data_IF_801140240241
#
_entry.id   IF_801140240241
#
_cell.length_a   1.000
_cell.length_b   1.000
_cell.length_c   1.000
_cell.angle_alpha   90.00
_cell.angle_beta   90.00
_cell.angle_gamma   90.00
#
_symmetry.space_group_name_H-M   'P 1'
#
loop_
_entity.id
_entity.type
_entity.pdbx_description
1 polymer ?
#
# COMPACT_ATOMS: atom_id res chain seq x y z
N UNK A 1 -38.65 15.94 52.92
CA UNK A 1 -38.48 16.89 52.00
C UNK A 1 -36.88 16.73 51.85
N UNK A 2 -36.89 16.03 51.04
CA UNK A 2 -35.92 15.90 49.62
C UNK A 2 -35.23 14.65 48.78
N UNK A 3 -36.18 15.25 47.85
CA UNK A 3 -36.39 14.00 46.39
C UNK A 3 -34.82 14.59 45.62
N UNK A 4 -34.33 13.47 44.80
CA UNK A 4 -33.76 13.41 44.32
C UNK A 4 -33.33 11.74 43.39
N UNK A 5 -34.45 12.20 42.41
CA UNK A 5 -34.95 11.32 41.02
C UNK A 5 -33.53 11.92 39.87
N UNK A 6 -32.58 10.73 39.50
CA UNK A 6 -32.82 10.40 38.02
C UNK A 6 -31.81 9.40 37.66
N UNK A 7 -32.67 8.42 37.13
CA UNK A 7 -31.83 7.23 36.46
C UNK A 7 -31.13 7.77 34.92
N UNK A 8 -29.66 7.56 35.20
CA UNK A 8 -29.79 7.92 33.27
C UNK A 8 -28.77 6.65 33.15
N UNK A 9 -29.43 5.56 32.31
CA UNK A 9 -29.07 5.10 31.57
C UNK A 9 -27.82 5.45 30.65
N UNK A 10 -26.75 4.71 30.97
CA UNK A 10 -25.48 5.02 29.66
C UNK A 10 -25.48 3.87 28.68
N UNK A 11 -25.78 4.28 27.60
CA UNK A 11 -26.38 3.60 26.43
C UNK A 11 -25.11 3.39 25.84
N UNK A 12 -25.46 2.06 25.17
CA UNK A 12 -24.10 1.31 24.56
C UNK A 12 -23.18 1.72 23.21
N UNK A 13 -22.16 1.91 23.67
CA UNK A 13 -21.27 2.56 22.04
C UNK A 13 -21.23 1.30 21.92
N UNK A 14 -22.24 0.36 20.62
CA UNK A 14 -21.82 -0.06 19.62
C UNK A 14 -21.23 0.79 18.46
N UNK A 15 -20.26 1.03 18.14
CA UNK A 15 -19.88 1.93 17.17
C UNK A 15 -19.01 1.56 16.02
N UNK A 16 -18.71 0.70 15.38
CA UNK A 16 -18.22 0.30 14.69
C UNK A 16 -16.51 -0.05 14.45
N UNK A 17 -16.04 -0.78 14.62
CA UNK A 17 -14.22 -1.90 14.33
C UNK A 17 -14.83 -1.13 12.80
N UNK A 18 -14.70 0.02 12.15
CA UNK A 18 -13.97 0.06 10.54
C UNK A 18 -12.57 -0.41 10.53
N UNK A 19 -12.63 -1.76 9.86
CA UNK A 19 -11.56 -2.37 9.67
C UNK A 19 -10.99 -1.44 8.75
N UNK A 20 -9.90 -0.19 9.35
CA UNK A 20 -9.41 0.37 8.14
C UNK A 20 -8.47 -0.65 7.53
N UNK A 21 -8.84 -1.50 6.64
CA UNK A 21 -7.86 -2.48 5.62
C UNK A 21 -6.70 -1.38 5.11
N UNK A 22 -5.60 -1.50 5.81
CA UNK A 22 -4.56 -1.06 5.73
C UNK A 22 -4.21 -1.99 4.43
N UNK A 23 -4.59 -1.27 3.15
CA UNK A 23 -3.64 -2.41 2.30
C UNK A 23 -2.23 -2.54 2.32
N UNK A 24 -1.92 -3.73 2.35
CA UNK A 24 -0.80 -4.02 2.70
C UNK A 24 0.26 -2.67 2.26
N UNK A 25 1.13 -1.96 3.19
CA UNK A 25 2.25 -0.97 2.38
C UNK A 25 2.98 -2.44 1.96
N UNK A 26 2.67 -2.21 0.63
CA UNK A 26 3.26 -3.00 -0.71
C UNK A 26 4.98 -2.91 -0.40
N UNK A 27 5.78 -3.20 0.53
CA UNK A 27 7.18 -3.15 0.69
C UNK A 27 7.74 -3.27 -0.33
N UNK A 28 7.72 -1.45 -1.59
CA UNK A 28 8.21 -1.92 -2.93
C UNK A 28 9.37 -2.49 -3.13
N UNK A 29 9.56 -4.20 -3.64
CA UNK A 29 10.37 -5.04 -4.05
C UNK A 29 10.79 -5.03 -5.89
N UNK A 30 12.28 -5.31 -5.38
CA UNK A 30 12.50 -5.35 -6.77
C UNK A 30 11.76 -6.97 -7.33
N UNK A 31 11.40 -6.29 -8.59
CA UNK A 31 10.75 -7.26 -9.18
C UNK A 31 11.81 -7.73 -10.32
N UNK A 32 12.30 -6.79 -11.34
CA UNK A 32 13.29 -7.55 -12.54
C UNK A 32 14.46 -6.50 -12.40
N UNK A 33 15.56 -7.04 -13.25
CA UNK A 33 16.65 -5.59 -13.33
C UNK A 33 16.57 -5.78 -15.14
N UNK A 34 16.60 -4.57 -15.72
CA UNK A 34 16.74 -4.04 -16.91
C UNK A 34 18.41 -3.29 -17.04
N UNK A 35 18.98 -3.66 -18.37
CA UNK A 35 19.91 -2.95 -18.73
C UNK A 35 19.39 -1.49 -19.04
N UNK A 36 18.42 -1.54 -20.24
CA UNK A 36 17.80 -0.07 -20.56
C UNK A 36 17.00 0.54 -19.68
N UNK A 37 16.67 1.72 -19.21
CA UNK A 37 15.57 2.74 -18.72
C UNK A 37 14.44 2.36 -19.46
N UNK A 38 14.21 1.89 -20.55
CA UNK A 38 13.12 2.30 -21.88
C UNK A 38 12.36 0.49 -21.41
N UNK A 39 13.25 -0.13 -21.07
CA UNK A 39 12.83 -1.46 -20.94
C UNK A 39 12.24 -2.00 -19.78
N UNK A 40 12.94 -0.56 -18.69
CA UNK A 40 12.39 -0.90 -17.10
C UNK A 40 10.40 -0.71 -17.17
N UNK A 41 10.60 0.87 -17.89
CA UNK A 41 9.29 1.48 -17.97
C UNK A 41 8.36 0.65 -18.89
N UNK A 42 8.72 0.12 -20.02
CA UNK A 42 8.17 -1.06 -20.44
C UNK A 42 7.55 -2.15 -19.79
N UNK A 43 7.91 -2.57 -19.15
CA UNK A 43 7.94 -3.77 -18.01
C UNK A 43 7.01 -3.28 -17.08
N UNK A 44 7.39 -2.46 -16.23
CA UNK A 44 6.67 -1.88 -15.58
C UNK A 44 5.00 -1.39 -15.65
N UNK A 45 4.81 -0.72 -17.32
CA UNK A 45 3.48 -0.68 -17.97
C UNK A 45 2.95 -1.80 -18.04
N UNK A 46 2.97 -2.91 -19.00
CA UNK A 46 2.69 -4.14 -18.71
C UNK A 46 2.51 -4.96 -17.78
N UNK A 47 3.15 -4.75 -16.66
CA UNK A 47 2.56 -5.55 -15.37
C UNK A 47 1.48 -4.67 -14.78
N UNK A 48 1.41 -3.16 -14.69
CA UNK A 48 0.14 -2.35 -14.37
C UNK A 48 -0.80 -3.06 -15.69
N UNK A 49 -0.67 -3.14 -16.86
CA UNK A 49 -1.67 -3.82 -17.74
C UNK A 49 -2.38 -5.00 -17.05
N UNK A 50 -1.61 -6.25 -16.85
CA UNK A 50 -1.69 -7.23 -16.90
C UNK A 50 -2.43 -7.39 -15.11
N UNK A 51 -2.54 -5.93 -14.40
CA UNK A 51 -2.76 -6.10 -12.71
C UNK A 51 -1.58 -7.05 -11.58
N UNK A 52 -0.29 -7.07 -12.50
CA UNK A 52 0.59 -7.83 -11.56
C UNK A 52 1.33 -7.32 -10.65
N UNK A 53 0.92 -5.64 -10.33
CA UNK A 53 1.00 -4.63 -9.61
C UNK A 53 0.19 -3.13 -9.75
N UNK A 54 -0.08 -2.77 -8.82
CA UNK A 54 -0.68 -0.92 -8.93
C UNK A 54 0.15 -0.08 -9.51
N UNK A 55 1.64 0.29 -8.92
CA UNK A 55 2.54 1.39 -8.70
C UNK A 55 3.75 0.37 -9.21
N UNK A 56 4.49 1.15 -9.86
CA UNK A 56 6.35 0.76 -9.94
C UNK A 56 6.98 2.01 -10.49
N UNK A 57 7.89 2.10 -9.88
CA UNK A 57 9.10 2.54 -10.06
C UNK A 57 10.46 2.13 -10.79
N UNK A 58 11.32 2.73 -11.30
CA UNK A 58 12.93 2.21 -12.17
C UNK A 58 13.67 3.29 -11.84
N UNK A 59 14.21 2.45 -10.86
CA UNK A 59 15.84 2.85 -10.24
C UNK A 59 17.44 2.80 -11.01
N UNK A 60 18.12 3.61 -10.97
CA UNK A 60 19.15 2.87 -11.57
C UNK A 60 20.17 2.51 -10.04
N UNK A 61 20.69 1.32 -10.05
CA UNK A 61 21.33 0.79 -9.00
C UNK A 61 22.71 0.60 -9.65
N UNK A 62 23.94 0.90 -8.63
CA UNK A 62 25.01 0.84 -8.95
C UNK A 62 25.73 -0.30 -7.97
N UNK A 63 24.72 -1.11 -7.18
CA UNK A 63 25.48 -2.19 -6.68
C UNK A 63 25.68 -3.01 -6.44
N UNK A 64 24.94 -3.67 -7.89
CA UNK A 64 25.02 -5.75 -8.27
C UNK A 64 25.63 -5.36 -9.41
N UNK A 65 26.19 -4.56 -10.24
CA UNK A 65 26.06 -4.38 -11.95
C UNK A 65 25.23 -2.95 -11.94
N UNK A 66 25.50 -2.41 -13.23
CA UNK A 66 24.99 -1.03 -14.09
C UNK A 66 23.41 -1.56 -14.80
N UNK A 67 22.88 -1.64 -13.78
CA UNK A 67 21.25 -1.78 -14.17
C UNK A 67 19.83 -1.08 -13.58
N UNK A 68 18.87 -1.19 -14.34
CA UNK A 68 17.41 -0.39 -14.35
C UNK A 68 16.73 -1.07 -13.13
N UNK A 69 16.46 -1.13 -12.10
CA UNK A 69 15.88 -1.82 -10.96
C UNK A 69 14.42 -1.63 -11.24
N UNK A 70 13.34 -2.41 -11.34
CA UNK A 70 11.68 -2.56 -11.41
C UNK A 70 11.92 -2.72 -10.26
N UNK A 71 10.75 -1.79 -9.51
CA UNK A 71 10.13 -2.32 -8.24
C UNK A 71 8.85 -1.80 -7.90
N UNK A 72 8.04 -3.21 -7.66
CA UNK A 72 6.63 -2.85 -7.59
C UNK A 72 6.06 -4.15 -6.97
#
# INVERSE_FOLDING_TARGET
MRTVRALLVSAVLTAGLVSVATAPAHADSIRYAYYYQSDCYNGGNLGIQWGWWTSFRCEWGTGGGNFWFLYA
#
